data_IF_105625037690
#
_entry.id   IF_105625037690
#
_cell.length_a   1.000
_cell.length_b   1.000
_cell.length_c   1.000
_cell.angle_alpha   90.00
_cell.angle_beta   90.00
_cell.angle_gamma   90.00
#
_symmetry.space_group_name_H-M   'P 1'
#
loop_
_entity.id
_entity.type
_entity.pdbx_description
1 polymer ?
#
# COMPACT_ATOMS: atom_id res chain seq x y z
N UNK A 1 -4.46 -7.26 66.70
CA UNK A 1 -5.50 -6.47 66.98
C UNK A 1 -5.76 -6.56 68.32
N UNK A 2 -5.89 -7.30 69.41
CA UNK A 2 -5.30 -6.97 70.83
C UNK A 2 -4.49 -5.85 71.12
N UNK A 3 -2.83 -5.58 70.64
CA UNK A 3 -2.12 -5.06 70.70
C UNK A 3 -2.30 -3.42 69.87
N UNK A 4 -3.50 -3.02 68.88
CA UNK A 4 -3.84 -2.27 68.34
C UNK A 4 -4.45 -1.58 69.81
N UNK A 5 -5.61 -1.77 69.98
CA UNK A 5 -6.11 -1.86 71.08
C UNK A 5 -6.35 -1.35 72.22
N UNK A 6 -4.99 -2.10 72.62
CA UNK A 6 -4.17 -2.06 73.92
C UNK A 6 -3.41 -0.48 73.87
N UNK A 7 -2.71 -0.27 72.60
CA UNK A 7 -2.29 1.05 72.52
C UNK A 7 -2.73 2.60 72.21
N UNK A 8 -4.52 1.73 71.42
CA UNK A 8 -5.18 2.98 71.50
C UNK A 8 -5.66 3.23 72.73
N UNK A 9 -5.62 2.18 73.80
CA UNK A 9 -6.61 2.44 75.37
C UNK A 9 -5.35 3.25 76.20
N UNK A 10 -3.68 2.96 75.99
CA UNK A 10 -3.20 3.67 76.73
C UNK A 10 -2.56 4.93 76.52
N UNK A 11 -2.44 5.05 74.92
CA UNK A 11 -1.61 6.30 74.25
C UNK A 11 -2.69 6.14 72.59
N UNK A 12 -4.15 7.12 73.27
CA UNK A 12 -4.87 7.33 71.81
C UNK A 12 -4.10 8.22 70.96
N UNK A 13 -3.19 9.29 71.09
CA UNK A 13 -2.60 10.14 69.63
C UNK A 13 -1.76 8.89 69.04
N UNK A 14 -0.49 7.88 69.98
CA UNK A 14 0.01 7.58 69.06
C UNK A 14 -0.70 6.18 68.28
N UNK A 15 -1.88 5.98 68.84
CA UNK A 15 -2.80 4.65 68.32
C UNK A 15 -3.39 5.15 67.11
N UNK A 16 -4.05 6.13 67.31
CA UNK A 16 -4.78 6.99 66.38
C UNK A 16 -3.52 7.77 65.03
N UNK A 17 -2.48 7.80 65.18
CA UNK A 17 -1.79 8.38 64.28
C UNK A 17 -0.80 6.83 63.53
N UNK A 18 -0.82 5.63 64.27
CA UNK A 18 -0.29 4.48 63.89
C UNK A 18 -1.33 3.88 63.08
N UNK A 19 -2.46 3.58 63.11
CA UNK A 19 -3.74 3.41 62.16
C UNK A 19 -3.92 4.70 61.06
N UNK A 20 -3.67 6.01 61.38
CA UNK A 20 -3.81 7.04 59.66
C UNK A 20 -2.72 6.72 58.85
N UNK A 21 -1.48 6.86 59.56
CA UNK A 21 -0.04 6.33 58.80
C UNK A 21 -0.18 4.82 57.77
N UNK A 22 -1.11 3.74 58.55
CA UNK A 22 -1.20 2.31 57.92
C UNK A 22 -2.11 2.54 57.02
N UNK A 23 -3.29 3.25 57.42
CA UNK A 23 -4.45 3.49 56.08
C UNK A 23 -4.00 4.02 54.87
N UNK A 24 -3.45 5.48 55.14
CA UNK A 24 -2.82 5.98 54.26
C UNK A 24 -1.53 5.55 53.11
N UNK A 25 -1.07 4.70 53.93
CA UNK A 25 0.29 3.70 53.36
C UNK A 25 -0.18 2.72 52.16
N UNK A 26 -1.60 2.06 52.83
CA UNK A 26 -2.31 1.10 52.30
C UNK A 26 -3.12 1.95 51.02
N UNK A 27 -3.59 2.95 51.30
CA UNK A 27 -4.46 3.54 50.23
C UNK A 27 -3.46 4.24 49.07
N UNK A 28 -2.04 4.70 49.83
CA UNK A 28 -0.73 5.15 48.73
C UNK A 28 -0.85 3.61 47.53
N UNK A 29 -0.45 2.68 48.11
CA UNK A 29 -0.34 1.53 47.13
C UNK A 29 -1.50 0.84 46.41
N UNK A 30 -2.60 1.13 46.89
CA UNK A 30 -3.62 0.83 46.15
C UNK A 30 -3.93 1.77 44.79
N UNK A 31 -3.91 3.12 44.94
CA UNK A 31 -3.84 4.16 44.13
C UNK A 31 -2.37 4.05 43.21
N UNK A 32 -1.76 3.69 43.76
CA UNK A 32 -0.78 3.32 42.83
C UNK A 32 0.06 2.53 41.95
N UNK A 33 -1.29 1.15 42.52
CA UNK A 33 -1.81 -0.27 42.12
C UNK A 33 -2.69 -0.14 40.40
N UNK A 34 -3.83 1.02 40.91
CA UNK A 34 -5.13 1.20 40.17
C UNK A 34 -4.74 1.82 39.14
N UNK A 35 -3.39 3.28 38.84
CA UNK A 35 -2.94 3.69 38.00
C UNK A 35 -2.28 2.89 36.99
N UNK A 36 -1.47 2.01 37.59
CA UNK A 36 -0.83 1.36 36.86
C UNK A 36 -1.56 0.81 36.09
N UNK A 37 -2.70 0.23 36.53
CA UNK A 37 -3.58 -0.83 35.62
C UNK A 37 -4.24 0.42 34.79
N UNK A 38 -4.80 1.18 35.14
CA UNK A 38 -5.44 2.35 34.26
C UNK A 38 -4.56 2.56 33.13
N UNK A 39 -3.44 3.05 32.97
CA UNK A 39 -1.99 3.20 32.30
C UNK A 39 -1.77 2.21 31.52
N UNK A 40 -1.59 1.08 32.01
CA UNK A 40 -1.67 -0.50 31.55
C UNK A 40 -2.83 -0.17 29.92
N UNK A 41 -3.67 -0.11 30.59
CA UNK A 41 -5.00 0.34 29.78
C UNK A 41 -4.43 1.17 28.89
N UNK A 42 -4.44 2.22 28.92
CA UNK A 42 -4.57 3.26 28.40
C UNK A 42 -3.21 3.45 27.18
N UNK A 43 -2.31 2.41 27.46
CA UNK A 43 -0.76 2.54 26.68
C UNK A 43 -1.41 1.23 25.28
N UNK A 44 -2.24 0.50 26.02
CA UNK A 44 -2.81 -0.75 24.96
C UNK A 44 -3.59 -0.31 24.07
N UNK A 45 -4.58 0.80 24.30
CA UNK A 45 -5.61 1.35 23.89
C UNK A 45 -4.46 2.52 23.12
N UNK A 46 -4.00 3.14 23.10
CA UNK A 46 -2.68 4.23 22.21
C UNK A 46 -1.53 3.18 21.22
N UNK A 47 -1.17 2.47 21.65
CA UNK A 47 -0.89 1.39 20.48
C UNK A 47 -1.77 0.77 19.70
N UNK A 48 -2.76 0.31 19.93
CA UNK A 48 -4.10 -0.44 19.36
C UNK A 48 -4.50 0.82 18.32
N UNK A 49 -4.93 2.55 18.63
CA UNK A 49 -5.27 3.62 17.77
C UNK A 49 -3.88 3.86 16.75
N UNK A 50 -2.84 3.95 17.11
CA UNK A 50 -1.43 4.27 16.12
C UNK A 50 -1.15 2.80 15.40
N UNK A 51 -1.43 1.54 15.24
CA UNK A 51 -1.74 0.37 14.79
C UNK A 51 -3.11 0.43 13.94
N UNK A 52 -3.75 1.18 13.69
CA UNK A 52 -5.66 1.31 12.91
C UNK A 52 -4.25 2.58 12.44
N UNK A 53 -4.36 3.09 12.30
CA UNK A 53 -4.14 4.91 11.97
C UNK A 53 -2.84 4.68 10.99
N UNK A 54 -1.47 3.58 11.37
CA UNK A 54 -0.91 2.95 9.86
C UNK A 54 -1.56 2.27 9.47
N UNK A 55 -2.36 1.24 9.44
CA UNK A 55 -2.99 0.33 8.80
C UNK A 55 -4.15 1.02 7.85
N UNK A 56 -5.04 1.78 7.74
CA UNK A 56 -6.15 2.71 7.10
C UNK A 56 -5.00 3.56 6.07
N UNK A 57 -3.81 4.44 6.64
CA UNK A 57 -2.93 5.11 6.12
C UNK A 57 -2.44 4.29 4.80
N UNK A 58 -2.23 2.71 5.45
CA UNK A 58 -1.82 2.08 4.30
C UNK A 58 -3.02 1.75 3.18
N UNK A 59 -3.59 1.25 3.76
CA UNK A 59 -4.90 1.03 2.93
C UNK A 59 -5.12 1.94 1.65
N UNK A 60 -5.36 3.49 2.28
CA UNK A 60 -5.59 4.61 1.16
C UNK A 60 -4.21 4.80 0.48
N UNK A 61 -3.20 4.27 0.85
CA UNK A 61 -2.16 4.36 0.02
C UNK A 61 -1.62 3.57 -1.06
N UNK A 62 -2.71 2.06 -0.84
CA UNK A 62 -2.58 0.99 -1.91
C UNK A 62 -3.40 1.76 -2.84
N UNK A 63 -4.55 2.24 -2.60
CA UNK A 63 -5.93 2.22 -3.62
C UNK A 63 -5.32 3.46 -4.72
N UNK A 64 -4.66 4.35 -3.94
CA UNK A 64 -3.89 5.08 -4.88
C UNK A 64 -3.01 5.07 -5.76
N UNK A 65 -2.01 3.92 -5.20
CA UNK A 65 -0.98 3.59 -6.13
C UNK A 65 -2.06 2.28 -7.17
N UNK A 66 -2.37 1.35 -6.81
CA UNK A 66 -3.44 0.69 -8.02
C UNK A 66 -4.27 1.31 -8.58
N UNK A 67 -4.49 2.24 -8.53
CA UNK A 67 -5.51 3.49 -9.36
C UNK A 67 -4.96 4.09 -10.26
N UNK A 68 -3.58 4.96 -9.54
CA UNK A 68 -2.59 5.73 -10.44
C UNK A 68 -1.93 4.83 -11.62
N UNK A 69 -1.26 3.60 -10.90
CA UNK A 69 -0.73 2.69 -12.02
C UNK A 69 -1.20 2.39 -12.91
N UNK A 70 -2.68 1.62 -12.63
CA UNK A 70 -3.34 1.09 -13.66
C UNK A 70 -3.87 1.94 -14.95
N UNK A 71 -4.31 3.73 -14.68
CA UNK A 71 -4.56 4.53 -15.26
C UNK A 71 -3.75 4.93 -16.05
N UNK A 72 -2.39 5.16 -15.37
CA UNK A 72 -1.05 5.58 -16.40
C UNK A 72 -0.61 4.86 -17.76
N UNK A 73 -0.77 3.24 -17.28
CA UNK A 73 -0.81 1.96 -18.39
C UNK A 73 -1.92 1.92 -19.37
N UNK A 74 -2.93 2.48 -18.62
CA UNK A 74 -3.76 2.52 -20.02
C UNK A 74 -3.67 3.35 -20.62
N UNK A 75 -4.00 4.41 -20.11
CA UNK A 75 -2.82 5.39 -21.09
C UNK A 75 -2.26 5.57 -21.97
N UNK A 76 -0.93 4.86 -21.97
CA UNK A 76 0.01 4.37 -22.48
C UNK A 76 -0.76 3.65 -24.02
N UNK A 77 -1.10 2.80 -23.48
CA UNK A 77 -2.15 1.62 -24.37
C UNK A 77 -2.71 1.86 -25.27
N UNK A 78 -3.73 3.44 -25.03
CA UNK A 78 -4.50 3.84 -25.56
C UNK A 78 -3.66 4.69 -26.47
N UNK A 79 -2.40 5.19 -26.27
CA UNK A 79 -1.60 6.20 -27.14
C UNK A 79 -0.86 5.66 -28.57
N UNK A 80 -0.25 4.18 -27.75
CA UNK A 80 0.33 3.17 -28.57
C UNK A 80 -0.83 3.06 -29.42
N UNK A 81 -2.10 2.85 -29.45
CA UNK A 81 -3.02 2.25 -30.31
C UNK A 81 -3.31 3.38 -31.03
N UNK A 82 -3.38 4.39 -30.99
CA UNK A 82 -3.44 5.60 -31.66
C UNK A 82 -2.83 5.80 -32.72
N UNK A 83 -1.20 5.50 -32.21
CA UNK A 83 -0.48 6.26 -32.88
C UNK A 83 -0.13 4.66 -33.99
N UNK A 84 0.03 3.38 -33.88
CA UNK A 84 -0.23 2.16 -34.90
C UNK A 84 -1.38 1.97 -35.76
N UNK A 85 -2.29 2.92 -35.66
CA UNK A 85 -3.62 3.27 -36.45
C UNK A 85 -3.47 4.53 -37.34
N UNK A 86 -2.29 5.30 -37.05
CA UNK A 86 -2.01 6.60 -38.27
C UNK A 86 -1.53 5.71 -39.67
N UNK A 87 -1.83 6.35 -40.72
CA UNK A 87 -1.37 5.63 -42.56
C UNK A 87 -0.55 6.83 -42.44
N UNK A 88 0.86 6.49 -42.32
CA UNK A 88 1.98 7.46 -42.31
C UNK A 88 3.30 7.41 -42.39
N UNK A 89 4.53 7.21 -43.21
CA UNK A 89 5.17 7.40 -42.71
C UNK A 89 5.79 8.34 -41.82
N UNK A 90 6.09 8.99 -40.60
CA UNK A 90 7.07 10.26 -40.39
C UNK A 90 6.68 10.77 -38.85
N UNK A 91 5.92 10.34 -38.48
CA UNK A 91 5.40 10.52 -37.01
C UNK A 91 5.27 9.40 -35.54
N UNK A 92 5.01 8.30 -36.64
CA UNK A 92 4.60 6.90 -35.44
C UNK A 92 6.01 6.66 -34.27
N UNK A 93 7.30 7.12 -34.96
CA UNK A 93 8.39 6.50 -34.06
C UNK A 93 8.46 7.44 -33.07
N UNK A 94 9.05 8.89 -32.96
CA UNK A 94 9.16 9.73 -32.71
C UNK A 94 7.81 10.04 -31.41
N UNK A 95 6.73 9.30 -31.49
CA UNK A 95 5.31 9.56 -30.89
C UNK A 95 5.50 8.55 -29.95
N UNK A 96 5.75 7.43 -30.42
CA UNK A 96 5.98 6.16 -29.37
C UNK A 96 7.31 6.51 -28.42
N UNK A 97 8.46 6.57 -28.76
CA UNK A 97 9.41 6.61 -28.41
C UNK A 97 9.47 7.97 -27.42
N UNK A 98 9.00 9.67 -27.51
CA UNK A 98 8.34 10.04 -26.44
C UNK A 98 7.70 9.76 -25.38
N UNK A 99 5.89 8.86 -26.05
CA UNK A 99 5.25 8.70 -25.07
C UNK A 99 6.27 7.61 -24.14
N UNK A 100 6.61 6.32 -24.67
CA UNK A 100 7.06 5.21 -23.69
C UNK A 100 8.59 6.32 -22.84
N UNK A 101 9.17 7.03 -23.22
CA UNK A 101 10.16 7.67 -22.39
C UNK A 101 9.67 8.32 -21.67
N UNK A 102 8.33 9.24 -21.63
CA UNK A 102 7.78 10.05 -20.33
C UNK A 102 7.01 9.41 -19.30
N UNK A 103 6.64 8.14 -19.50
CA UNK A 103 6.23 7.08 -18.74
C UNK A 103 7.22 6.35 -17.94
N UNK A 104 8.01 6.07 -19.21
CA UNK A 104 9.57 5.26 -18.09
C UNK A 104 10.14 5.73 -16.72
N UNK A 105 10.79 7.54 -16.87
CA UNK A 105 10.15 8.62 -16.41
C UNK A 105 9.33 8.59 -15.08
N UNK A 106 8.24 8.01 -15.19
CA UNK A 106 7.26 8.01 -14.36
C UNK A 106 6.93 6.69 -13.23
N UNK A 107 7.76 5.68 -13.79
CA UNK A 107 7.54 4.24 -13.71
C UNK A 107 9.08 4.28 -12.85
N UNK A 108 9.62 4.21 -13.17
CA UNK A 108 11.02 4.29 -12.71
C UNK A 108 11.61 3.96 -10.74
N UNK A 109 10.20 3.92 -10.42
CA UNK A 109 10.15 3.50 -8.99
C UNK A 109 8.76 2.82 -8.33
N UNK A 110 8.94 1.26 -8.88
CA UNK A 110 8.01 0.44 -8.91
C UNK A 110 8.43 -0.23 -7.03
N UNK A 111 9.99 -0.24 -6.78
CA UNK A 111 10.06 -0.55 -5.38
C UNK A 111 9.89 0.77 -4.05
N UNK A 112 8.67 1.56 -4.67
CA UNK A 112 8.47 2.76 -3.68
C UNK A 112 8.15 2.16 -2.22
N UNK A 113 8.53 2.95 -1.14
CA UNK A 113 8.62 2.47 0.24
C UNK A 113 6.76 1.94 0.83
N UNK A 114 6.28 2.81 -0.26
CA UNK A 114 4.88 2.56 -0.69
C UNK A 114 4.06 1.25 -0.98
N UNK A 115 4.96 0.38 -1.45
CA UNK A 115 4.56 -1.15 -1.72
C UNK A 115 5.11 -1.80 -0.52
N UNK A 116 6.24 -1.63 0.21
CA UNK A 116 6.61 -2.30 1.25
C UNK A 116 5.39 -2.03 2.50
N UNK A 117 5.44 -0.74 2.53
CA UNK A 117 4.13 -0.43 3.89
C UNK A 117 2.74 -0.88 3.28
N UNK A 118 2.08 -1.54 2.31
CA UNK A 118 0.89 -2.08 2.30
C UNK A 118 0.96 -3.79 2.33
N UNK A 119 2.31 -4.26 1.94
CA UNK A 119 2.50 -5.76 2.24
C UNK A 119 3.04 -5.93 3.79
N UNK A 120 3.43 -5.10 4.93
CA UNK A 120 3.12 -4.83 6.38
C UNK A 120 1.55 -5.29 6.89
N UNK A 121 0.74 -5.16 6.24
CA UNK A 121 -0.40 -5.62 6.37
C UNK A 121 -0.94 -6.48 5.74
N UNK A 122 -1.18 -6.81 4.48
CA UNK A 122 -1.31 -7.91 3.63
C UNK A 122 -0.98 -8.46 2.59
N UNK A 123 -0.62 -9.25 2.94
CA UNK A 123 -0.05 -10.52 2.40
C UNK A 123 -0.49 -11.02 1.15
N UNK A 124 -0.50 -9.94 0.17
CA UNK A 124 -0.38 -10.48 -1.59
C UNK A 124 0.48 -11.47 -1.94
N UNK A 125 -0.19 -12.45 -2.78
CA UNK A 125 0.70 -13.34 -3.68
C UNK A 125 1.25 -12.46 -4.87
N UNK A 126 2.13 -12.29 -4.88
CA UNK A 126 2.57 -11.38 -6.19
C UNK A 126 3.31 -11.95 -7.63
N UNK A 127 3.30 -13.51 -7.04
CA UNK A 127 4.21 -14.53 -7.93
C UNK A 127 3.47 -14.13 -9.35
N UNK A 128 2.13 -14.03 -9.55
CA UNK A 128 1.54 -13.92 -10.90
C UNK A 128 1.75 -12.36 -11.54
N UNK A 129 1.78 -11.73 -10.49
CA UNK A 129 1.68 -10.00 -10.64
C UNK A 129 2.83 -9.30 -11.15
N UNK A 130 4.00 -10.08 -10.87
CA UNK A 130 5.49 -10.29 -10.78
C UNK A 130 5.66 -10.25 -12.42
N UNK A 131 5.33 -11.47 -12.89
CA UNK A 131 5.25 -12.58 -14.00
C UNK A 131 4.64 -11.32 -15.29
N UNK A 132 3.24 -10.82 -14.82
CA UNK A 132 2.65 -10.58 -15.43
C UNK A 132 3.42 -8.70 -16.29
N UNK A 133 4.16 -8.29 -14.76
CA UNK A 133 4.44 -6.80 -15.07
C UNK A 133 6.08 -6.90 -15.84
N UNK A 134 6.71 -8.44 -15.75
CA UNK A 134 7.95 -8.45 -16.41
C UNK A 134 7.60 -8.82 -17.91
N UNK A 135 6.81 -9.84 -18.24
CA UNK A 135 6.27 -9.75 -19.54
C UNK A 135 5.47 -8.52 -20.20
N UNK A 136 4.91 -7.54 -19.37
CA UNK A 136 4.44 -6.28 -19.80
C UNK A 136 5.91 -5.41 -20.10
N UNK A 137 6.13 -5.39 -19.33
CA UNK A 137 8.36 -4.70 -19.46
C UNK A 137 8.43 -4.88 -21.13
N UNK A 138 8.99 -6.41 -21.04
CA UNK A 138 9.26 -6.99 -22.09
C UNK A 138 8.58 -6.48 -23.35
N UNK A 139 7.26 -6.50 -23.26
CA UNK A 139 6.29 -5.98 -24.55
C UNK A 139 6.44 -4.58 -24.95
N UNK A 140 7.19 -3.84 -23.98
CA UNK A 140 7.24 -2.24 -23.90
C UNK A 140 8.49 -2.23 -24.51
N UNK A 141 9.77 -2.55 -24.07
CA UNK A 141 10.83 -2.83 -24.82
C UNK A 141 11.38 -3.19 -26.23
N UNK A 142 10.21 -4.29 -26.49
CA UNK A 142 10.22 -5.04 -27.92
C UNK A 142 9.08 -3.88 -28.91
N UNK A 143 8.43 -3.11 -28.37
CA UNK A 143 7.65 -1.96 -29.34
C UNK A 143 8.04 -0.55 -29.18
N UNK A 144 9.37 -0.56 -28.32
CA UNK A 144 10.81 0.36 -28.71
C UNK A 144 11.56 0.12 -30.14
N UNK A 145 11.84 -1.18 -29.95
CA UNK A 145 12.62 -1.74 -30.72
C UNK A 145 11.91 -1.35 -32.47
N UNK A 146 10.73 -1.11 -32.38
CA UNK A 146 9.64 -1.17 -34.03
C UNK A 146 10.05 0.35 -34.07
N UNK A 147 10.95 0.07 -35.26
CA UNK A 147 11.78 1.61 -36.05
C UNK A 147 11.27 1.33 -37.45
N UNK A 148 10.07 2.26 -37.97
CA UNK A 148 10.20 2.62 -39.34
C UNK A 148 10.87 3.56 -40.11
N UNK A 149 11.72 3.26 -40.79
CA UNK A 149 12.56 3.98 -41.98
C UNK A 149 12.19 4.39 -43.17
N UNK A 150 12.76 5.80 -43.37
CA UNK A 150 12.13 6.62 -44.80
C UNK A 150 12.36 5.24 -45.90
N UNK A 151 13.71 4.10 -45.55
CA UNK A 151 14.10 3.46 -46.52
C UNK A 151 13.40 2.16 -46.65
N UNK A 152 12.63 1.92 -45.45
CA UNK A 152 11.67 0.81 -45.74
C UNK A 152 10.93 0.51 -47.03
N UNK A 153 10.35 -0.47 -47.26
CA UNK A 153 9.22 -0.65 -48.27
C UNK A 153 8.41 -0.60 -47.89
N UNK A 154 6.79 -0.69 -48.47
CA UNK A 154 5.50 -0.86 -48.00
C UNK A 154 5.06 -2.11 -47.29
N UNK A 155 6.00 -3.21 -47.78
CA UNK A 155 5.80 -4.39 -46.97
C UNK A 155 6.47 -4.57 -45.94
N UNK A 156 7.68 -4.25 -45.71
CA UNK A 156 8.29 -3.86 -44.49
C UNK A 156 7.42 -3.19 -43.78
N UNK A 157 6.97 -1.95 -43.84
CA UNK A 157 5.93 -1.33 -43.08
C UNK A 157 5.12 -2.03 -42.68
N UNK A 158 4.37 -2.42 -43.34
CA UNK A 158 2.90 -3.04 -42.72
C UNK A 158 3.24 -4.41 -41.78
N UNK A 159 4.75 -5.24 -42.02
CA UNK A 159 4.90 -6.55 -41.09
C UNK A 159 5.24 -5.45 -40.17
N UNK A 160 6.14 -4.32 -39.34
CA UNK A 160 6.40 -3.83 -38.84
C UNK A 160 5.42 -3.31 -37.45
N UNK A 161 4.02 -3.02 -38.55
CA UNK A 161 3.04 -2.70 -37.62
C UNK A 161 2.03 -3.32 -37.43
N UNK A 162 2.03 -4.74 -38.31
CA UNK A 162 1.50 -5.68 -37.69
C UNK A 162 1.75 -6.60 -36.54
N UNK A 163 3.01 -7.04 -36.48
CA UNK A 163 4.20 -6.81 -35.35
C UNK A 163 3.79 -5.89 -34.33
N UNK A 164 3.71 -4.31 -34.06
CA UNK A 164 3.31 -3.71 -33.03
C UNK A 164 2.17 -4.00 -32.66
N UNK A 165 1.00 -4.13 -33.24
CA UNK A 165 -0.58 -4.54 -33.07
C UNK A 165 -0.62 -5.80 -32.08
N UNK A 166 0.30 -6.81 -32.44
CA UNK A 166 0.07 -8.18 -32.02
C UNK A 166 0.82 -8.33 -30.15
N UNK A 167 2.02 -7.09 -30.31
CA UNK A 167 2.63 -6.35 -29.04
C UNK A 167 1.69 -6.08 -28.11
N UNK A 168 0.82 -4.97 -29.13
CA UNK A 168 -0.10 -4.46 -28.09
C UNK A 168 -1.36 -4.93 -27.84
N UNK A 169 -1.86 -6.15 -28.51
CA UNK A 169 -2.85 -6.82 -28.40
C UNK A 169 -2.43 -7.56 -26.58
N UNK A 170 -1.32 -8.56 -26.94
CA UNK A 170 -0.27 -9.25 -25.67
C UNK A 170 -0.75 -7.85 -24.59
N UNK A 171 0.04 -6.63 -24.60
CA UNK A 171 0.10 -5.61 -23.62
C UNK A 171 -1.59 -5.33 -23.39
N UNK A 172 -2.24 -5.12 -23.74
CA UNK A 172 -3.54 -5.02 -23.68
C UNK A 172 -4.56 -6.26 -23.02
N UNK A 173 -4.06 -7.30 -22.85
CA UNK A 173 -4.34 -8.45 -22.27
C UNK A 173 -3.49 -9.06 -21.06
N UNK A 174 -2.47 -8.71 -20.69
CA UNK A 174 -1.74 -8.35 -19.84
C UNK A 174 -2.42 -7.27 -18.85
N UNK A 175 -2.43 -6.30 -18.93
CA UNK A 175 -2.77 -4.83 -18.68
C UNK A 175 -4.61 -5.54 -17.40
N UNK A 176 -5.45 -6.12 -18.80
CA UNK A 176 -6.60 -6.48 -17.87
C UNK A 176 -6.35 -7.47 -16.86
N UNK A 177 -5.57 -8.46 -16.98
CA UNK A 177 -5.27 -9.44 -16.00
C UNK A 177 -4.64 -8.70 -14.13
N UNK A 178 -3.95 -7.87 -15.22
CA UNK A 178 -3.48 -6.77 -13.57
C UNK A 178 -4.30 -6.25 -12.91
N UNK A 179 -5.34 -5.68 -13.58
CA UNK A 179 -6.97 -4.92 -13.50
C UNK A 179 -7.44 -5.69 -12.18
N UNK A 180 -7.68 -7.10 -12.82
CA UNK A 180 -8.18 -7.83 -12.01
C UNK A 180 -7.78 -8.42 -10.66
N UNK A 181 -5.96 -8.68 -10.64
CA UNK A 181 -5.70 -9.16 -9.29
C UNK A 181 -5.74 -7.59 -8.83
N UNK A 182 -5.52 -6.35 -8.87
CA UNK A 182 -5.44 -5.21 -8.34
C UNK A 182 -6.87 -4.87 -7.79
N UNK A 183 -7.81 -5.44 -8.24
CA UNK A 183 -9.54 -5.28 -7.66
C UNK A 183 -9.66 -5.95 -6.75
N UNK A 184 -8.91 -7.46 -6.78
CA UNK A 184 -8.63 -7.95 -5.74
C UNK A 184 -8.28 -7.26 -4.39
N UNK A 185 -7.21 -7.40 -4.86
CA UNK A 185 -6.50 -6.77 -3.45
C UNK A 185 -7.45 -5.31 -2.83
N UNK A 186 -7.84 -4.43 -3.69
CA UNK A 186 -8.98 -3.43 -3.33
C UNK A 186 -9.87 -4.08 -2.75
N UNK A 187 -10.26 -5.28 -3.14
CA UNK A 187 -11.47 -6.32 -2.19
C UNK A 187 -11.29 -6.49 -1.22
N UNK A 188 -10.16 -7.39 -0.96
CA UNK A 188 -9.67 -7.50 0.62
C UNK A 188 -8.93 -6.25 1.43
N UNK A 189 -8.88 -5.22 0.88
CA UNK A 189 -8.80 -4.36 1.73
C UNK A 189 -9.71 -3.30 2.17
N UNK A 190 -10.71 -3.48 1.17
CA UNK A 190 -12.13 -2.93 1.45
C UNK A 190 -12.87 -4.25 2.88
N UNK A 191 -13.07 -5.12 2.26
CA UNK A 191 -13.13 -6.12 3.53
C UNK A 191 -12.87 -6.09 4.90
N UNK A 192 -11.81 -5.78 5.08
CA UNK A 192 -10.65 -5.61 5.94
C UNK A 192 -11.01 -4.29 6.37
N UNK A 193 -11.41 -3.35 6.14
CA UNK A 193 -11.55 -2.03 6.74
C UNK A 193 -13.00 -1.70 6.95
N UNK A 194 -14.09 -2.56 6.28
CA UNK A 194 -15.59 -2.42 6.57
C UNK A 194 -15.81 -3.27 8.05
N UNK A 195 -15.11 -3.93 8.08
CA UNK A 195 -14.92 -4.88 9.60
C UNK A 195 -14.69 -4.33 10.63
N UNK A 196 -14.06 -3.11 10.21
CA UNK A 196 -13.44 -2.08 11.78
C UNK A 196 -14.14 -1.26 11.53
N UNK A 197 -14.82 -0.70 10.63
CA UNK A 197 -15.75 0.52 10.32
C UNK A 197 -17.09 0.18 11.04
N UNK A 198 -17.61 -1.05 11.07
CA UNK A 198 -18.75 -1.44 11.72
C UNK A 198 -18.45 -1.38 13.96
#
# INVERSE_FOLDING_TARGET
MEFIFKILRENPEIGALFIATTFTAIGFIFKTWIDAILEGKRFKKEIKKIYWTERINAAKKASEYYYDHQELLSLMIHKIDVVLRQDGPGTLYETIQKTIEVISQRTVNPISFEHHHIHMFYDFDTEVLDQLNTESFNIIQELEKIEILESDSTESINDKLNEGRNLLTNLKSNHQKQKKIYKSYLNMINEDLSEFIK
#
